data_IF_450838144146
#
_entry.id   IF_450838144146
#
_cell.length_a   1.000
_cell.length_b   1.000
_cell.length_c   1.000
_cell.angle_alpha   90.00
_cell.angle_beta   90.00
_cell.angle_gamma   90.00
#
_symmetry.space_group_name_H-M   'P 1'
#
loop_
_entity.id
_entity.type
_entity.pdbx_description
1 polymer ?
#
# COMPACT_ATOMS: atom_id res chain seq x y z
N UNK A 1 -16.79 2.21 -3.01
CA UNK A 1 -15.92 0.93 -3.58
C UNK A 1 -15.00 1.64 -5.13
N UNK A 2 -14.02 2.34 -4.99
CA UNK A 2 -13.04 2.77 -6.13
C UNK A 2 -11.98 1.94 -6.18
N UNK A 3 -11.42 2.02 -7.20
CA UNK A 3 -10.05 1.03 -7.20
C UNK A 3 -8.99 2.37 -7.99
N UNK A 4 -7.96 2.58 -7.43
CA UNK A 4 -6.92 3.77 -8.28
C UNK A 4 -5.57 3.49 -7.50
N UNK A 5 -4.92 4.02 -9.11
CA UNK A 5 -3.38 3.82 -7.82
C UNK A 5 -3.34 5.07 -7.15
N UNK A 6 -2.04 4.72 -6.01
CA UNK A 6 -1.75 4.90 -4.70
C UNK A 6 -1.30 6.19 -5.35
N UNK A 7 -0.94 7.21 -4.17
CA UNK A 7 -0.12 8.64 -4.34
C UNK A 7 0.37 8.98 -2.50
N UNK A 8 0.98 10.06 -2.92
CA UNK A 8 2.23 10.10 -1.55
C UNK A 8 1.16 10.46 -0.11
N UNK A 9 -0.26 11.07 -0.46
CA UNK A 9 -1.11 10.96 0.70
C UNK A 9 -1.70 9.93 0.43
N UNK A 10 -1.34 8.92 0.21
CA UNK A 10 -2.41 7.69 0.78
C UNK A 10 -0.82 6.73 1.37
N UNK A 11 0.33 7.06 1.73
CA UNK A 11 1.19 6.65 1.98
C UNK A 11 0.99 5.87 3.35
N UNK A 12 0.17 7.06 4.60
CA UNK A 12 0.37 6.50 5.84
C UNK A 12 -0.83 5.30 6.26
N UNK A 13 -2.01 5.78 5.19
CA UNK A 13 -3.18 4.76 5.79
C UNK A 13 -2.97 3.16 4.91
N UNK A 14 -2.02 3.43 3.89
CA UNK A 14 -1.79 1.92 3.14
C UNK A 14 -0.83 1.64 4.42
N UNK A 15 0.27 2.04 4.80
CA UNK A 15 0.85 1.74 6.32
C UNK A 15 -0.30 1.14 6.95
N UNK A 16 -0.64 1.06 7.85
CA UNK A 16 -2.04 1.16 8.59
C UNK A 16 -3.05 0.01 8.11
N UNK A 17 -3.15 -0.32 7.02
CA UNK A 17 -3.97 -1.14 6.51
C UNK A 17 -2.97 -2.45 6.37
N UNK A 18 -1.77 -2.46 5.77
CA UNK A 18 -1.18 -3.42 6.30
C UNK A 18 -0.59 -4.12 7.53
N UNK A 19 -0.38 -2.92 8.14
CA UNK A 19 -0.03 -3.27 9.42
C UNK A 19 -1.08 -3.80 10.49
N UNK A 20 -2.65 -3.57 9.79
CA UNK A 20 -3.32 -4.29 10.94
C UNK A 20 -3.96 -5.65 10.16
N UNK A 21 -3.02 -5.97 8.48
CA UNK A 21 -3.63 -7.13 7.74
C UNK A 21 -3.04 -8.44 8.65
N UNK A 22 -1.74 -7.99 8.30
CA UNK A 22 -0.70 -8.93 8.76
C UNK A 22 0.18 -9.41 10.24
N UNK A 23 0.22 -10.33 10.68
CA UNK A 23 1.14 -10.56 11.96
C UNK A 23 2.01 -9.53 12.83
N UNK A 24 2.96 -8.73 12.13
CA UNK A 24 3.67 -7.70 12.15
C UNK A 24 3.64 -6.90 11.30
N UNK A 25 4.30 -5.81 11.65
CA UNK A 25 4.72 -4.38 10.46
C UNK A 25 5.44 -4.97 9.46
N UNK A 26 5.90 -6.16 9.12
CA UNK A 26 7.30 -6.41 8.51
C UNK A 26 6.73 -6.08 6.80
N UNK A 27 5.66 -6.66 6.69
CA UNK A 27 4.74 -6.14 5.39
C UNK A 27 4.58 -4.59 4.97
N UNK A 28 4.13 -4.18 6.35
CA UNK A 28 3.60 -2.18 6.06
C UNK A 28 5.22 -1.56 5.74
N UNK A 29 6.12 -2.11 6.65
CA UNK A 29 7.73 -1.64 6.26
C UNK A 29 8.24 -2.07 4.74
N UNK A 30 7.94 -3.32 4.47
CA UNK A 30 8.53 -4.01 3.17
C UNK A 30 7.81 -2.95 2.12
N UNK A 31 6.81 -2.36 2.23
CA UNK A 31 6.22 -1.94 1.23
C UNK A 31 6.49 -0.29 0.65
N UNK A 32 6.97 -0.14 2.26
CA UNK A 32 8.08 1.09 2.30
C UNK A 32 8.82 1.28 1.27
N UNK A 33 9.97 0.48 2.20
CA UNK A 33 11.47 -0.59 1.78
C UNK A 33 10.97 0.11 0.24
N UNK A 34 10.16 -1.15 -0.93
CA UNK A 34 10.05 -0.90 -2.25
C UNK A 34 9.63 0.24 -2.98
N UNK A 35 9.06 1.52 -2.25
CA UNK A 35 8.93 2.69 -2.79
C UNK A 35 10.17 3.02 -3.05
N UNK A 36 11.00 3.17 -1.78
CA UNK A 36 12.44 3.84 -1.63
C UNK A 36 13.39 2.90 -2.25
N UNK A 37 13.15 1.82 -2.67
CA UNK A 37 14.56 0.98 -3.48
C UNK A 37 14.52 1.38 -5.23
N UNK A 38 13.22 2.50 -5.70
CA UNK A 38 13.61 2.95 -7.38
C UNK A 38 13.22 2.26 -8.05
N UNK A 39 12.76 0.56 -8.10
CA UNK A 39 12.14 -0.38 -8.93
C UNK A 39 10.99 -0.08 -9.34
N UNK A 40 10.68 -0.57 -10.21
CA UNK A 40 9.56 -0.13 -10.57
C UNK A 40 8.35 -1.30 -9.71
N UNK A 41 7.04 -0.58 -10.20
CA UNK A 41 5.91 -0.95 -9.21
C UNK A 41 4.57 -0.59 -9.85
N UNK A 42 3.53 -1.33 -9.68
CA UNK A 42 2.12 -0.99 -9.52
C UNK A 42 1.43 -1.20 -8.59
N UNK A 43 1.32 -0.39 -7.85
CA UNK A 43 0.79 -0.32 -6.27
C UNK A 43 -0.77 0.81 -6.65
N UNK A 44 -2.13 -0.50 -6.05
CA UNK A 44 -3.46 0.25 -6.28
C UNK A 44 -4.01 0.02 -4.91
N UNK A 45 -4.90 0.62 -4.66
CA UNK A 45 -5.67 0.87 -3.19
C UNK A 45 -7.45 0.60 -3.81
N UNK A 46 -7.86 0.34 -2.74
CA UNK A 46 -9.16 0.06 -2.87
C UNK A 46 -9.86 1.18 -1.64
N UNK A 47 -10.57 2.27 -2.15
CA UNK A 47 -11.49 3.06 -1.07
C UNK A 47 -12.64 2.59 -1.22
N UNK A 48 -13.23 3.58 0.47
CA UNK A 48 -14.78 3.51 0.00
C UNK A 48 -15.27 4.42 1.29
N UNK A 49 -15.61 5.16 0.15
CA UNK A 49 -15.84 6.57 0.76
C UNK A 49 -14.46 7.76 1.05
N UNK A 50 -13.72 7.83 1.98
CA UNK A 50 -12.46 8.43 2.35
C UNK A 50 -11.37 7.14 3.15
N UNK A 51 -11.89 6.70 3.53
CA UNK A 51 -11.16 5.28 3.99
C UNK A 51 -10.70 4.00 2.72
N UNK A 52 -9.44 3.87 3.15
CA UNK A 52 -8.60 2.70 2.36
C UNK A 52 -9.12 1.39 3.10
N UNK A 53 -9.49 0.37 2.66
CA UNK A 53 -9.79 -1.18 3.00
C UNK A 53 -9.14 -1.91 2.42
N UNK A 54 -8.08 -1.84 1.55
CA UNK A 54 -7.56 -2.78 0.83
C UNK A 54 -6.07 -2.06 -0.18
N UNK A 55 -4.95 -2.54 -0.18
CA UNK A 55 -3.96 -2.51 -0.57
C UNK A 55 -3.16 -3.30 -1.34
N UNK A 56 -2.98 -3.29 -3.02
CA UNK A 56 -2.31 -4.42 -3.57
C UNK A 56 -0.66 -3.76 -4.16
N UNK A 57 0.35 -4.09 -3.87
CA UNK A 57 1.57 -3.89 -4.83
C UNK A 57 2.30 -4.86 -5.10
N UNK A 58 2.58 -4.66 -6.77
CA UNK A 58 3.16 -6.03 -7.67
C UNK A 58 4.63 -4.68 -7.67
N UNK A 59 5.40 -5.96 -7.96
CA UNK A 59 7.12 -5.40 -8.10
C UNK A 59 7.70 -6.39 -9.22
N UNK A 60 8.54 -6.15 -10.51
CA UNK A 60 9.26 -7.33 -11.03
C UNK A 60 9.65 -8.77 -10.58
N UNK A 61 9.63 -9.85 -11.09
CA UNK A 61 10.27 -10.93 -10.68
C UNK A 61 12.19 -11.47 -10.90
#
# INVERSE_FOLDING_TARGET
MNIRKEKDSDIEEIWKVNAEAFETEAEANLINALRDSGISYISLIAEEGEEIVGHILFTPV
#
